data_IF_304886590789
#
_entry.id   IF_304886590789
#
_cell.length_a   1.000
_cell.length_b   1.000
_cell.length_c   1.000
_cell.angle_alpha   90.00
_cell.angle_beta   90.00
_cell.angle_gamma   90.00
#
_symmetry.space_group_name_H-M   'P 1'
#
loop_
_entity.id
_entity.type
_entity.pdbx_description
1 polymer ?
#
# COMPACT_ATOMS: atom_id res chain seq x y z
N UNK A 1 -4.73 -18.07 -28.04
CA UNK A 1 -4.92 -17.07 -26.40
C UNK A 1 -6.31 -17.46 -26.13
N UNK A 2 -6.80 -17.76 -24.78
CA UNK A 2 -7.85 -17.92 -24.46
C UNK A 2 -8.06 -16.64 -23.59
N UNK A 3 -9.32 -16.07 -24.02
CA UNK A 3 -9.53 -14.95 -23.42
C UNK A 3 -11.61 -15.45 -22.63
N UNK A 4 -11.28 -15.01 -21.23
CA UNK A 4 -12.56 -15.14 -20.71
C UNK A 4 -13.04 -13.76 -20.13
N UNK A 5 -14.26 -13.91 -20.09
CA UNK A 5 -15.50 -12.57 -19.99
C UNK A 5 -16.06 -13.06 -18.70
N UNK A 6 -15.70 -12.25 -17.64
CA UNK A 6 -16.12 -11.57 -16.41
C UNK A 6 -17.15 -10.67 -16.32
N UNK A 7 -18.75 -10.86 -16.17
CA UNK A 7 -19.20 -9.64 -16.34
C UNK A 7 -18.81 -8.61 -14.99
N UNK A 8 -18.95 -7.34 -14.77
CA UNK A 8 -18.76 -6.53 -13.29
C UNK A 8 -19.67 -7.02 -11.93
N UNK A 9 -20.94 -7.38 -12.62
CA UNK A 9 -21.73 -7.63 -11.94
C UNK A 9 -21.51 -9.34 -11.26
N UNK A 10 -20.82 -10.04 -11.99
CA UNK A 10 -20.58 -11.45 -11.26
C UNK A 10 -19.41 -11.26 -10.17
N UNK A 11 -18.38 -10.55 -10.87
CA UNK A 11 -17.31 -10.35 -9.74
C UNK A 11 -17.82 -9.43 -8.60
N UNK A 12 -18.65 -8.36 -8.27
CA UNK A 12 -18.97 -7.61 -6.67
C UNK A 12 -20.08 -8.32 -6.31
N UNK A 13 -20.86 -9.58 -6.29
CA UNK A 13 -21.54 -10.40 -6.10
C UNK A 13 -21.54 -11.40 -5.86
N UNK A 14 -20.42 -11.94 -6.78
CA UNK A 14 -20.18 -13.30 -6.27
C UNK A 14 -18.63 -13.37 -6.78
N UNK A 15 -17.33 -13.20 -6.42
CA UNK A 15 -16.40 -13.67 -6.31
C UNK A 15 -15.74 -14.75 -6.37
N UNK A 16 -16.71 -15.58 -5.38
CA UNK A 16 -15.69 -16.86 -5.62
C UNK A 16 -16.21 -17.81 -6.87
N UNK A 17 -17.57 -17.12 -7.57
CA UNK A 17 -17.85 -18.29 -8.87
C UNK A 17 -17.05 -17.87 -9.70
N UNK A 18 -16.70 -16.10 -9.86
CA UNK A 18 -15.78 -15.51 -10.60
C UNK A 18 -14.62 -16.46 -10.78
N UNK A 19 -14.06 -16.70 -9.54
CA UNK A 19 -12.88 -17.30 -9.10
C UNK A 19 -12.57 -18.81 -9.43
N UNK A 20 -13.58 -19.60 -9.54
CA UNK A 20 -13.50 -20.89 -9.43
C UNK A 20 -13.96 -21.27 -11.54
N UNK A 21 -14.14 -20.15 -12.15
CA UNK A 21 -14.66 -19.97 -13.25
C UNK A 21 -12.87 -19.71 -13.76
N UNK A 22 -12.24 -18.70 -13.62
CA UNK A 22 -10.76 -18.14 -13.88
C UNK A 22 -9.89 -19.83 -13.73
N UNK A 23 -9.76 -20.35 -12.47
CA UNK A 23 -9.19 -21.62 -11.95
C UNK A 23 -9.38 -22.93 -12.92
N UNK A 24 -10.98 -22.87 -13.57
CA UNK A 24 -11.13 -23.91 -14.64
C UNK A 24 -10.60 -23.99 -15.41
N UNK A 25 -10.24 -22.43 -16.34
CA UNK A 25 -9.56 -22.18 -17.73
C UNK A 25 -8.66 -22.41 -17.46
N UNK A 26 -7.60 -21.48 -16.45
CA UNK A 26 -6.23 -21.38 -16.39
C UNK A 26 -5.99 -22.70 -15.68
N UNK A 27 -6.13 -23.88 -15.75
CA UNK A 27 -5.67 -24.48 -14.77
C UNK A 27 -4.47 -24.20 -14.50
N UNK A 28 -3.89 -24.11 -12.93
CA UNK A 28 -2.37 -24.22 -12.79
C UNK A 28 -1.72 -25.01 -13.34
N UNK A 29 -0.45 -24.77 -14.17
CA UNK A 29 0.66 -26.18 -14.25
C UNK A 29 0.64 -27.01 -13.34
N UNK A 30 0.17 -28.71 -14.00
CA UNK A 30 0.12 -29.72 -12.94
C UNK A 30 1.26 -29.82 -12.44
N UNK A 31 1.43 -29.71 -11.29
CA UNK A 31 2.80 -29.54 -10.32
C UNK A 31 2.15 -28.77 -8.86
N UNK A 32 2.11 -29.69 -7.87
CA UNK A 32 2.02 -29.67 -6.54
C UNK A 32 0.34 -28.68 -6.30
N UNK A 33 -0.27 -29.41 -5.20
CA UNK A 33 -1.65 -28.64 -4.86
C UNK A 33 -1.33 -27.46 -4.13
N UNK A 34 -1.82 -26.63 -5.00
CA UNK A 34 -1.74 -25.09 -4.13
C UNK A 34 -3.09 -24.87 -4.24
N UNK A 35 -3.63 -25.36 -3.06
CA UNK A 35 -5.02 -25.98 -2.22
C UNK A 35 -4.68 -25.81 -1.35
N UNK A 36 -4.65 -25.21 0.08
CA UNK A 36 -5.03 -25.57 1.53
C UNK A 36 -4.21 -24.93 2.50
N UNK A 37 -3.55 -23.45 2.01
CA UNK A 37 -2.89 -23.40 3.57
C UNK A 37 -3.50 -21.66 3.86
N UNK A 38 -4.10 -21.16 3.56
CA UNK A 38 -4.97 -20.23 4.15
C UNK A 38 -4.23 -18.94 4.23
N UNK A 39 -3.12 -18.75 3.89
CA UNK A 39 -2.09 -17.84 4.12
C UNK A 39 -1.81 -16.87 2.30
N UNK A 40 -1.75 -15.36 2.39
CA UNK A 40 -1.54 -14.72 1.35
C UNK A 40 -0.58 -14.00 1.35
N UNK A 41 1.03 -14.08 0.80
CA UNK A 41 2.15 -13.14 0.98
C UNK A 41 1.29 -11.49 0.62
N UNK A 42 1.81 -10.58 1.15
CA UNK A 42 2.14 -9.03 0.83
C UNK A 42 3.60 -8.70 0.30
N UNK A 43 3.67 -8.02 -0.92
CA UNK A 43 4.78 -8.08 -0.59
C UNK A 43 4.50 -6.12 -1.28
N UNK A 44 4.82 -5.01 -0.45
CA UNK A 44 4.56 -3.61 -0.75
C UNK A 44 5.99 -3.22 -1.24
N UNK A 45 6.11 -3.03 -2.68
CA UNK A 45 7.13 -2.41 -3.80
C UNK A 45 7.16 -1.08 -3.81
N UNK A 46 6.40 0.33 -3.26
CA UNK A 46 6.22 1.17 -3.67
C UNK A 46 7.68 1.76 -3.49
N UNK A 47 8.54 1.25 -2.40
CA UNK A 47 9.68 1.74 -2.56
C UNK A 47 11.15 1.20 -3.07
N UNK A 48 10.91 0.58 -3.95
CA UNK A 48 11.69 0.03 -4.48
C UNK A 48 11.14 0.30 -6.50
N UNK A 49 12.70 0.06 -7.28
CA UNK A 49 12.77 0.52 -8.62
C UNK A 49 12.84 1.97 -8.59
N UNK A 50 12.90 2.70 -9.94
CA UNK A 50 13.00 3.56 -10.30
C UNK A 50 12.06 4.72 -11.57
N UNK A 51 11.77 5.84 -11.54
CA UNK A 51 10.73 6.60 -12.46
C UNK A 51 11.75 6.60 -13.42
N UNK A 52 10.96 5.46 -14.47
CA UNK A 52 11.27 5.55 -15.92
C UNK A 52 10.75 7.33 -16.69
N UNK A 53 9.80 7.79 -16.02
CA UNK A 53 8.55 8.63 -16.18
C UNK A 53 7.59 8.95 -15.22
N UNK A 54 7.05 10.33 -15.00
CA UNK A 54 6.49 10.76 -14.14
C UNK A 54 5.26 10.11 -13.55
N UNK A 55 5.02 9.09 -14.87
CA UNK A 55 4.01 8.45 -14.59
C UNK A 55 3.64 6.80 -14.82
N UNK A 56 5.42 6.14 -14.47
CA UNK A 56 5.92 4.70 -14.67
C UNK A 56 7.10 4.59 -14.11
N UNK A 57 6.75 3.73 -12.62
CA UNK A 57 8.15 3.07 -12.62
C UNK A 57 8.24 1.31 -12.84
N UNK A 58 9.99 1.69 -13.16
CA UNK A 58 10.15 0.25 -13.39
C UNK A 58 10.94 -0.29 -12.65
N UNK A 59 11.73 -1.52 -12.64
CA UNK A 59 12.22 -2.32 -11.88
C UNK A 59 13.82 -2.74 -12.05
N UNK A 60 14.52 -2.93 -11.18
CA UNK A 60 15.89 -3.22 -11.81
C UNK A 60 16.05 -4.10 -11.69
N UNK A 61 17.07 -4.88 -11.68
CA UNK A 61 17.27 -6.35 -12.09
C UNK A 61 17.25 -6.82 -10.49
N UNK A 62 17.97 -6.02 -9.24
CA UNK A 62 18.12 -6.17 -8.17
C UNK A 62 16.63 -6.41 -7.04
N UNK A 63 15.76 -5.19 -7.74
CA UNK A 63 14.27 -5.08 -7.47
C UNK A 63 13.26 -6.25 -7.59
N UNK A 64 13.81 -7.11 -9.02
CA UNK A 64 13.22 -7.96 -9.25
C UNK A 64 14.01 -9.63 -8.18
N UNK A 65 14.83 -9.58 -8.09
CA UNK A 65 15.56 -10.24 -8.44
C UNK A 65 15.12 -10.89 -6.43
N UNK A 66 14.91 -9.38 -5.69
CA UNK A 66 14.64 -9.49 -4.51
C UNK A 66 12.83 -9.83 -4.26
N UNK A 67 12.03 -9.08 -4.87
CA UNK A 67 10.86 -9.78 -4.95
C UNK A 67 10.54 -11.19 -5.48
N UNK A 68 11.08 -11.13 -6.47
CA UNK A 68 11.01 -12.99 -6.82
C UNK A 68 11.64 -14.11 -6.03
N UNK A 69 12.97 -13.48 -4.98
CA UNK A 69 13.40 -14.50 -4.47
C UNK A 69 12.78 -14.63 -2.88
N UNK A 70 11.99 -12.91 -2.51
CA UNK A 70 10.95 -13.22 -1.42
C UNK A 70 9.90 -14.28 -1.23
N UNK A 71 9.48 -14.41 -2.77
CA UNK A 71 8.49 -15.50 -2.89
C UNK A 71 8.71 -16.57 -2.62
N UNK A 72 9.69 -17.25 -3.75
CA UNK A 72 10.68 -18.15 -2.98
C UNK A 72 10.27 -18.84 -2.27
N UNK A 73 11.34 -17.67 -1.52
CA UNK A 73 11.22 -18.37 0.10
C UNK A 73 10.34 -18.21 1.19
N UNK A 74 9.12 -17.69 0.72
CA UNK A 74 7.70 -18.03 1.26
C UNK A 74 7.18 -18.82 1.29
N UNK A 75 7.35 -19.26 -0.18
CA UNK A 75 6.64 -20.84 -1.02
C UNK A 75 7.31 -21.73 -0.64
N UNK A 76 8.12 -21.72 -0.47
CA UNK A 76 9.25 -23.26 0.04
C UNK A 76 8.94 -23.34 1.59
N UNK A 77 8.13 -22.43 2.24
CA UNK A 77 7.67 -22.75 3.68
C UNK A 77 6.34 -24.06 3.80
N UNK A 78 5.98 -23.98 2.92
CA UNK A 78 4.76 -24.59 2.40
C UNK A 78 4.89 -26.05 1.49
N UNK A 79 5.64 -25.52 0.63
CA UNK A 79 5.77 -26.53 -0.52
C UNK A 79 7.40 -26.75 -0.80
N UNK A 80 8.16 -27.43 0.31
CA UNK A 80 9.74 -27.99 -0.17
C UNK A 80 9.81 -28.06 -1.44
N UNK A 81 11.07 -27.67 -2.41
CA UNK A 81 11.26 -28.78 -3.44
C UNK A 81 11.73 -29.90 -3.22
N UNK A 82 11.25 -31.06 -3.53
CA UNK A 82 12.28 -32.42 -3.47
C UNK A 82 13.70 -32.42 -3.85
N UNK A 83 14.03 -31.61 -4.72
CA UNK A 83 15.51 -31.87 -5.64
C UNK A 83 15.72 -30.76 -4.92
N UNK A 84 15.32 -30.29 -3.53
CA UNK A 84 16.37 -29.54 -2.74
C UNK A 84 17.40 -27.77 -3.42
N UNK A 85 17.18 -28.08 -4.55
CA UNK A 85 17.68 -27.17 -5.90
C UNK A 85 16.50 -26.25 -5.82
N UNK A 86 17.18 -24.63 -5.17
CA UNK A 86 16.46 -23.67 -5.25
C UNK A 86 17.19 -23.41 -6.36
N UNK A 87 15.92 -22.80 -7.08
CA UNK A 87 15.88 -21.96 -8.70
C UNK A 87 16.05 -20.36 -7.98
N UNK A 88 17.44 -20.07 -8.09
CA UNK A 88 17.70 -18.77 -7.08
C UNK A 88 18.27 -18.86 -5.85
N UNK A 89 19.64 -19.03 -6.10
CA UNK A 89 20.79 -18.93 -4.81
C UNK A 89 20.87 -18.13 -4.13
N UNK A 90 20.22 -18.61 -2.64
CA UNK A 90 20.28 -18.58 -1.50
C UNK A 90 19.78 -19.21 -0.43
N UNK A 91 20.49 -20.07 0.31
CA UNK A 91 20.04 -20.62 1.85
C UNK A 91 19.02 -20.02 2.93
N UNK A 92 18.30 -18.66 1.55
CA UNK A 92 17.39 -17.75 2.52
C UNK A 92 16.37 -18.68 2.58
N UNK A 93 16.09 -18.24 4.37
CA UNK A 93 14.52 -18.32 4.96
C UNK A 93 13.80 -17.36 4.67
N UNK A 94 12.67 -17.90 4.70
CA UNK A 94 11.39 -16.43 4.88
C UNK A 94 11.01 -15.92 6.23
N UNK A 95 11.26 -14.62 5.97
CA UNK A 95 10.99 -14.26 7.38
C UNK A 95 10.01 -12.58 7.33
N UNK A 96 8.74 -12.53 7.77
CA UNK A 96 8.23 -10.93 7.71
C UNK A 96 9.06 -10.09 8.11
N UNK A 97 8.76 -9.01 7.07
CA UNK A 97 9.83 -7.57 7.13
C UNK A 97 8.76 -6.85 7.14
N UNK A 98 8.75 -5.48 8.21
CA UNK A 98 8.26 -4.35 8.21
C UNK A 98 7.91 -3.39 7.43
N UNK A 99 7.33 -2.98 6.42
CA UNK A 99 7.45 -1.64 5.92
C UNK A 99 7.74 -2.63 4.35
N UNK A 100 8.01 -3.98 3.99
CA UNK A 100 8.44 -5.23 2.69
C UNK A 100 7.51 -6.02 2.20
N UNK A 101 7.69 -7.06 3.45
CA UNK A 101 6.42 -7.79 3.09
C UNK A 101 6.25 -8.71 4.69
N UNK A 102 5.26 -9.20 4.08
CA UNK A 102 4.08 -9.75 5.18
C UNK A 102 3.26 -11.32 4.66
N UNK A 103 3.07 -12.24 5.49
CA UNK A 103 2.33 -13.22 5.17
C UNK A 103 1.15 -13.47 5.85
N UNK A 104 -0.43 -13.36 5.49
CA UNK A 104 -1.19 -12.77 6.37
C UNK A 104 -2.21 -14.07 6.20
N UNK A 105 -3.08 -14.55 7.34
CA UNK A 105 -3.49 -15.90 7.24
C UNK A 105 -5.26 -14.78 6.61
N UNK A 106 -5.98 -15.79 5.87
CA UNK A 106 -7.24 -15.78 5.34
C UNK A 106 -8.39 -15.01 6.21
N UNK A 107 -8.15 -15.60 7.51
CA UNK A 107 -9.32 -15.44 8.44
C UNK A 107 -8.69 -13.36 9.05
N UNK A 108 -7.44 -13.41 8.72
CA UNK A 108 -7.20 -11.88 8.97
C UNK A 108 -7.63 -10.57 8.04
N UNK A 109 -7.31 -11.31 6.61
CA UNK A 109 -7.98 -10.67 5.62
C UNK A 109 -9.60 -10.58 5.93
N UNK A 110 -10.21 -11.45 6.08
CA UNK A 110 -11.62 -11.34 6.45
C UNK A 110 -12.23 -10.62 7.23
N UNK A 111 -11.89 -10.42 8.63
CA UNK A 111 -11.56 -9.54 9.44
C UNK A 111 -11.36 -8.10 9.26
N UNK A 112 -10.72 -7.48 8.04
CA UNK A 112 -10.51 -6.37 7.23
C UNK A 112 -11.20 -6.29 6.18
N UNK A 113 -12.71 -6.70 6.27
CA UNK A 113 -13.50 -6.63 4.73
C UNK A 113 -13.02 -6.89 3.64
N UNK A 114 -11.75 -7.44 3.11
CA UNK A 114 -11.13 -8.37 2.07
C UNK A 114 -10.17 -7.14 1.57
N UNK A 115 -9.92 -5.98 2.40
CA UNK A 115 -8.89 -5.04 1.80
C UNK A 115 -7.82 -5.56 1.42
N UNK A 116 -7.55 -5.25 0.27
CA UNK A 116 -6.01 -6.29 0.04
C UNK A 116 -4.41 -4.82 -0.14
N UNK A 117 -4.78 -4.40 0.87
CA UNK A 117 -3.65 -3.13 0.26
C UNK A 117 -2.47 -3.66 1.01
N UNK A 118 -1.48 -3.31 0.43
CA UNK A 118 -0.43 -4.25 1.27
C UNK A 118 -0.25 -3.19 2.67
N UNK A 119 -0.02 -1.97 2.39
CA UNK A 119 0.05 -1.08 3.60
C UNK A 119 -1.11 -1.47 4.80
N UNK A 120 -1.74 -2.11 4.73
CA UNK A 120 -2.78 -2.32 5.90
C UNK A 120 -2.21 -3.61 6.69
N UNK A 121 -1.28 -4.40 6.06
CA UNK A 121 -0.61 -5.54 6.57
C UNK A 121 0.68 -6.07 7.37
N UNK A 122 1.42 -5.18 6.10
CA UNK A 122 2.90 -4.76 6.51
C UNK A 122 3.21 -4.11 7.34
N UNK A 123 2.94 -2.92 8.22
CA UNK A 123 3.03 -2.08 9.22
C UNK A 123 4.29 -1.21 8.60
N UNK A 124 4.94 -0.73 9.36
CA UNK A 124 6.06 0.60 8.85
C UNK A 124 7.51 0.13 9.10
N UNK A 125 8.67 -0.01 8.71
CA UNK A 125 9.56 -0.47 8.91
C UNK A 125 9.71 0.21 10.09
N UNK A 126 10.58 -0.16 11.08
CA UNK A 126 11.38 0.42 12.45
C UNK A 126 12.50 1.11 11.56
N UNK A 127 11.74 2.34 11.74
CA UNK A 127 12.57 3.43 11.36
C UNK A 127 13.65 3.58 12.39
N UNK A 128 14.92 3.59 13.03
CA UNK A 128 15.75 4.00 13.51
C UNK A 128 16.23 5.31 13.09
N UNK A 129 15.60 6.41 13.29
CA UNK A 129 15.28 8.05 12.99
C UNK A 129 14.38 8.51 13.55
N UNK A 130 14.80 9.36 14.88
CA UNK A 130 14.68 10.69 15.50
C UNK A 130 13.18 11.17 14.71
N UNK A 131 11.83 10.75 14.41
CA UNK A 131 10.81 11.00 14.38
C UNK A 131 10.03 11.44 15.79
N UNK A 132 10.48 12.17 16.65
CA UNK A 132 9.43 12.48 17.66
C UNK A 132 8.24 13.15 17.15
N UNK A 133 7.34 12.78 16.64
CA UNK A 133 5.65 13.36 16.94
C UNK A 133 5.03 14.11 17.51
N UNK A 134 5.80 14.26 19.15
CA UNK A 134 5.40 14.80 20.35
C UNK A 134 5.73 16.02 19.86
N UNK A 135 7.26 16.18 19.92
CA UNK A 135 8.13 17.91 19.40
C UNK A 135 7.65 18.14 18.00
N UNK A 136 7.19 17.69 16.89
CA UNK A 136 7.11 18.31 16.09
C UNK A 136 5.51 18.62 15.77
N UNK A 137 4.39 18.14 16.62
CA UNK A 137 3.06 18.26 16.29
C UNK A 137 3.07 19.51 17.37
N UNK A 138 3.99 19.84 18.70
CA UNK A 138 4.12 20.63 19.56
C UNK A 138 4.66 21.97 18.88
N UNK A 139 5.79 21.80 18.12
CA UNK A 139 5.42 23.11 17.54
C UNK A 139 4.62 23.36 16.30
N UNK A 140 4.48 22.59 15.25
CA UNK A 140 3.27 22.87 14.81
C UNK A 140 1.95 23.52 14.82
N UNK A 141 2.03 23.38 16.35
CA UNK A 141 0.80 23.96 17.28
C UNK A 141 1.22 25.32 17.56
N UNK A 142 2.16 25.34 18.19
CA UNK A 142 2.51 26.81 18.36
C UNK A 142 2.48 27.60 17.18
N UNK A 143 3.03 27.04 16.47
CA UNK A 143 3.33 27.60 15.19
C UNK A 143 1.43 28.35 14.41
N UNK A 144 0.80 27.14 14.66
CA UNK A 144 -0.83 27.48 14.04
C UNK A 144 -1.52 28.23 15.14
N UNK A 145 -0.98 28.25 16.64
CA UNK A 145 -1.76 29.08 17.42
C UNK A 145 -1.46 30.76 16.87
N UNK A 146 -0.37 31.05 16.76
CA UNK A 146 0.40 32.24 16.72
C UNK A 146 0.04 32.57 15.31
N UNK A 147 -0.20 32.15 14.15
CA UNK A 147 -1.07 32.34 12.96
C UNK A 147 -2.42 33.24 13.02
N UNK A 148 -3.11 31.96 14.25
CA UNK A 148 -4.60 32.72 14.05
C UNK A 148 -4.22 33.61 15.26
N UNK A 149 -3.55 34.03 16.22
CA UNK A 149 -4.04 35.41 16.79
C UNK A 149 -3.26 36.59 15.82
N UNK A 150 -2.26 35.89 15.01
CA UNK A 150 -2.38 37.17 13.80
C UNK A 150 -3.34 37.45 12.60
N UNK A 151 -4.42 36.65 12.24
CA UNK A 151 -5.15 36.41 11.92
C UNK A 151 -6.52 37.19 12.59
N UNK A 152 -6.48 36.97 13.55
CA UNK A 152 -7.78 38.14 14.59
C UNK A 152 -7.26 39.70 14.21
N UNK A 153 -5.89 39.92 14.83
CA UNK A 153 -5.25 40.83 14.63
C UNK A 153 -5.45 41.96 13.26
N UNK A 154 -5.02 40.77 11.90
CA UNK A 154 -5.01 41.65 10.53
C UNK A 154 -6.67 42.23 10.24
N UNK A 155 -7.97 41.01 10.92
CA UNK A 155 -9.15 41.23 10.74
C UNK A 155 -9.50 42.34 11.17
N UNK A 156 -9.12 42.86 12.60
CA UNK A 156 -9.49 43.56 13.13
C UNK A 156 -8.96 45.31 12.31
N UNK A 157 -7.58 44.79 12.05
CA UNK A 157 -7.12 46.38 10.99
C UNK A 157 -7.83 46.73 10.00
N UNK A 158 -8.10 45.41 8.90
CA UNK A 158 -9.06 44.99 8.30
C UNK A 158 -10.54 46.19 8.47
N UNK A 159 -11.02 45.97 9.42
CA UNK A 159 -12.37 46.59 9.85
C UNK A 159 -12.36 47.50 10.05
N UNK A 160 -11.32 47.64 10.86
CA UNK A 160 -10.72 49.25 10.81
C UNK A 160 -10.50 50.69 9.69
N UNK A 161 -10.21 49.68 8.91
CA UNK A 161 -9.31 50.58 7.71
C UNK A 161 -10.56 50.62 6.77
N UNK A 162 -11.47 49.88 6.71
CA UNK A 162 -12.73 49.90 5.94
C UNK A 162 -13.84 50.59 6.23
N UNK A 163 -13.96 51.05 7.88
CA UNK A 163 -14.72 51.80 8.42
C UNK A 163 -14.29 53.15 8.15
N UNK A 164 -13.23 53.68 7.68
CA UNK A 164 -12.41 54.79 7.16
C UNK A 164 -13.21 55.34 6.04
N UNK A 165 -13.64 54.55 4.93
CA UNK A 165 -13.59 54.75 4.00
C UNK A 165 -15.64 54.76 3.78
N UNK A 166 -15.34 55.96 3.45
CA UNK A 166 -16.99 56.66 3.14
C UNK A 166 -17.12 56.60 1.63
N UNK A 167 -18.07 55.69 1.55
CA UNK A 167 -19.19 55.34 -0.11
C UNK A 167 -19.99 56.77 -0.02
N UNK A 168 -19.37 57.87 -0.88
CA UNK A 168 -20.45 58.53 -1.87
C UNK A 168 -21.21 57.90 -2.67
N UNK A 169 -22.19 57.60 -2.67
CA UNK A 169 -23.45 56.95 -3.36
C UNK A 169 -23.53 58.44 -4.49
N UNK A 170 -23.15 57.78 -5.75
CA UNK A 170 -23.15 58.29 -6.62
C UNK A 170 -24.75 57.85 -7.35
N UNK A 171 -25.69 58.70 -6.76
CA UNK A 171 -27.02 58.69 -6.87
C UNK A 171 -27.06 59.02 -8.52
N UNK A 172 -27.26 58.52 -9.38
CA UNK A 172 -28.21 59.32 -10.94
C UNK A 172 -29.02 59.53 -11.28
#
# INVERSE_FOLDING_TARGET
MTVIRIPNEELLNDPEKSLKKIASVFPSPSGRRARDEGEVLFIDARNLGFLLNRRTKDFTDEDIAKISGTYHAWRELFHPSPSGRRDGDEGISYADIPGFCKSVALDEIRQKDYVLTPGRYIGLPEDEDDFDFAERFTKLKAELDEQMKEEVRLNELIRKNLGKIEVSNVEN
#
